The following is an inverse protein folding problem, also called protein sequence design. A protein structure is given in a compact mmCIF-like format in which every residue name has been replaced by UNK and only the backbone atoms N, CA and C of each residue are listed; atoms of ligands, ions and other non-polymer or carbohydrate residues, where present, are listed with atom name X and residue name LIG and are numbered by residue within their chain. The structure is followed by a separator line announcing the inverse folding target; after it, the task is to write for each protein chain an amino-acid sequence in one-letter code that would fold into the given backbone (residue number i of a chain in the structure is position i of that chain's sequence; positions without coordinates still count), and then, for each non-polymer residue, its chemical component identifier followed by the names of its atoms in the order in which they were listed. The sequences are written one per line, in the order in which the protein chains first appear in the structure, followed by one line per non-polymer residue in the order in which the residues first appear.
data_IF_689694891827
#
_entry.id   IF_689694891827
#
_cell.length_a   1.000
_cell.length_b   1.000
_cell.length_c   1.000
_cell.angle_alpha   90.00
_cell.angle_beta   90.00
_cell.angle_gamma   90.00
#
_symmetry.space_group_name_H-M   'P 1'
#
loop_
_entity.id
_entity.type
_entity.pdbx_description
1 polymer ?
#
# COMPACT_ATOMS: atom_id res chain seq x y z
N UNK A 1 23.30 7.63 20.06
CA UNK A 1 23.76 7.28 18.41
C UNK A 1 22.33 6.68 18.11
N UNK A 2 22.28 7.46 16.98
CA UNK A 2 21.48 6.82 15.47
C UNK A 2 20.58 7.98 15.65
N UNK A 3 20.03 9.07 15.01
CA UNK A 3 19.19 9.87 14.36
C UNK A 3 17.92 9.43 14.07
N UNK A 4 17.06 10.12 14.05
CA UNK A 4 15.72 9.50 13.35
C UNK A 4 16.07 9.24 11.98
N UNK A 5 16.00 8.25 11.46
CA UNK A 5 15.64 7.49 10.16
C UNK A 5 14.66 7.88 9.83
N UNK A 6 13.73 9.41 9.58
CA UNK A 6 12.70 10.08 9.00
C UNK A 6 13.23 10.07 7.61
N UNK A 7 13.45 9.22 6.81
CA UNK A 7 13.85 9.04 5.44
C UNK A 7 12.12 9.11 5.19
N UNK A 8 11.61 10.45 5.10
CA UNK A 8 10.55 11.30 4.21
C UNK A 8 10.89 10.45 2.49
N UNK A 9 9.95 9.88 2.30
CA UNK A 9 9.44 9.30 0.99
C UNK A 9 9.32 10.34 0.43
N UNK A 10 10.40 11.00 -0.01
CA UNK A 10 10.31 12.29 -1.25
C UNK A 10 9.18 11.71 -2.10
N UNK A 11 8.24 11.56 -2.17
CA UNK A 11 7.56 11.22 -3.77
C UNK A 11 7.09 12.27 -4.07
N UNK A 12 8.64 12.80 -4.92
CA UNK A 12 8.01 14.24 -6.10
C UNK A 12 7.47 13.40 -6.55
N UNK A 13 5.88 13.69 -6.99
CA UNK A 13 5.43 13.04 -7.67
C UNK A 13 4.48 14.20 -7.93
N UNK A 14 4.66 14.88 -9.25
CA UNK A 14 4.31 15.96 -9.99
C UNK A 14 3.26 15.55 -10.72
N UNK A 15 2.31 14.27 -10.63
CA UNK A 15 1.49 13.92 -10.84
C UNK A 15 0.54 12.17 -10.40
N UNK A 16 0.21 12.58 -9.69
CA UNK A 16 -0.83 11.49 -9.41
C UNK A 16 -0.35 9.77 -9.66
N UNK A 17 0.30 9.58 -8.42
CA UNK A 17 0.38 8.01 -8.38
C UNK A 17 -1.17 7.41 -8.30
N UNK A 18 -1.48 6.81 -9.04
CA UNK A 18 -3.12 6.15 -8.68
C UNK A 18 -3.23 5.13 -7.37
N UNK A 19 -3.02 5.42 -6.23
CA UNK A 19 -3.81 4.98 -5.07
C UNK A 19 -4.96 4.48 -5.53
N UNK A 20 -4.56 3.46 -5.69
CA UNK A 20 -6.04 2.43 -5.35
C UNK A 20 -6.69 1.99 -3.95
N UNK A 21 -7.70 1.74 -3.79
CA UNK A 21 -8.47 1.34 -2.22
C UNK A 21 -8.50 -0.47 -3.08
N UNK A 22 -7.99 -1.47 -2.11
CA UNK A 22 -8.03 -2.30 -2.04
C UNK A 22 -8.65 -3.54 -1.22
N UNK A 23 -9.73 -3.98 -1.45
CA UNK A 23 -9.97 -5.23 0.03
C UNK A 23 -9.33 -6.88 -0.62
N UNK A 24 -8.97 -6.99 0.73
CA UNK A 24 -8.52 -8.74 0.87
C UNK A 24 -9.57 -9.11 0.92
N UNK A 25 -9.69 -10.86 0.20
CA UNK A 25 -10.71 -11.52 0.18
C UNK A 25 -10.60 -12.47 1.39
N UNK A 26 -9.48 -12.54 1.65
CA UNK A 26 -8.96 -14.09 2.89
C UNK A 26 -9.48 -13.33 4.19
N UNK A 27 -9.29 -12.34 4.36
CA UNK A 27 -9.50 -11.68 5.98
C UNK A 27 -10.21 -10.45 6.00
N UNK A 28 -10.52 -9.78 4.57
CA UNK A 28 -11.84 -8.75 4.63
C UNK A 28 -10.76 -7.20 5.05
N UNK A 29 -9.70 -7.23 4.79
CA UNK A 29 -9.16 -5.81 5.68
C UNK A 29 -9.10 -5.11 4.16
N UNK A 30 -9.62 -3.97 4.68
CA UNK A 30 -9.72 -2.58 3.03
C UNK A 30 -8.20 -2.13 3.41
N UNK A 31 -7.33 -1.22 2.39
CA UNK A 31 -6.22 -0.82 2.57
C UNK A 31 -6.31 -0.33 1.40
N UNK A 32 -5.16 0.71 1.03
CA UNK A 32 -4.41 1.52 -0.10
C UNK A 32 -3.24 1.24 -0.84
N UNK A 33 -3.36 0.73 -1.98
CA UNK A 33 -1.88 0.44 -2.65
C UNK A 33 -1.76 0.98 -3.78
N UNK A 34 -0.78 0.69 -4.41
CA UNK A 34 -0.22 1.68 -5.20
C UNK A 34 0.85 0.40 -6.66
N UNK A 35 0.02 0.21 -7.69
CA UNK A 35 0.62 -0.54 -8.31
C UNK A 35 -0.54 -2.47 -8.75
N UNK A 36 0.27 -3.34 -9.45
CA UNK A 36 -0.41 -4.09 -9.54
C UNK A 36 -0.34 -5.73 -8.86
N UNK A 37 1.04 -5.56 -8.08
CA UNK A 37 1.23 -6.82 -7.42
C UNK A 37 0.89 -6.26 -5.97
N UNK A 38 -0.54 -5.67 -5.52
CA UNK A 38 -0.39 -5.72 -3.90
C UNK A 38 -1.28 -6.60 -3.36
N UNK A 39 -0.17 -6.80 -1.90
CA UNK A 39 -0.47 -7.81 -0.90
C UNK A 39 -0.87 -7.46 0.06
N UNK A 40 -2.18 -7.81 0.91
CA UNK A 40 -2.83 -7.87 2.13
C UNK A 40 -1.95 -7.62 3.20
N UNK A 41 -1.41 -6.44 3.83
CA UNK A 41 -0.74 -5.62 4.61
C UNK A 41 -0.76 -6.52 6.09
N UNK A 42 -2.35 -6.71 6.68
CA UNK A 42 -2.97 -8.12 7.14
C UNK A 42 -2.44 -9.04 7.15
N UNK A 43 -2.38 -9.98 6.52
CA UNK A 43 -2.47 -11.30 6.57
C UNK A 43 -1.54 -11.83 5.19
N UNK A 44 -0.70 -10.83 4.45
CA UNK A 44 0.16 -11.34 3.75
C UNK A 44 -0.87 -11.85 2.29
N UNK A 45 -2.01 -12.04 2.03
CA UNK A 45 -2.29 -13.04 0.86
C UNK A 45 -2.20 -12.00 -0.02
N UNK A 46 -1.97 -12.42 -1.70
CA UNK A 46 -2.26 -11.97 -2.86
C UNK A 46 -3.85 -11.63 -2.94
N UNK A 47 -4.80 -12.64 -2.34
CA UNK A 47 -5.93 -12.63 -2.74
C UNK A 47 -6.58 -11.31 -2.29
N UNK A 48 -6.56 -10.30 -3.07
CA UNK A 48 -6.76 -8.36 -2.89
C UNK A 48 -7.31 -8.34 -4.20
N UNK A 49 -8.63 -7.77 -3.81
CA UNK A 49 -9.52 -6.95 -5.01
C UNK A 49 -9.54 -5.33 -5.04
N UNK A 50 -9.52 -4.56 -6.17
CA UNK A 50 -9.97 -3.27 -6.25
C UNK A 50 -11.73 -2.86 -5.95
N UNK A 51 -11.71 -1.84 -5.17
CA UNK A 51 -12.85 -1.72 -4.52
C UNK A 51 -13.54 -0.31 -5.01
#
# INVERSE_FOLDING_TARGET
MMCSVGDSFDLDMEGNLPVKDYVCKDCGNRFKGIGKNVKCPSCQSKNVVES
#
